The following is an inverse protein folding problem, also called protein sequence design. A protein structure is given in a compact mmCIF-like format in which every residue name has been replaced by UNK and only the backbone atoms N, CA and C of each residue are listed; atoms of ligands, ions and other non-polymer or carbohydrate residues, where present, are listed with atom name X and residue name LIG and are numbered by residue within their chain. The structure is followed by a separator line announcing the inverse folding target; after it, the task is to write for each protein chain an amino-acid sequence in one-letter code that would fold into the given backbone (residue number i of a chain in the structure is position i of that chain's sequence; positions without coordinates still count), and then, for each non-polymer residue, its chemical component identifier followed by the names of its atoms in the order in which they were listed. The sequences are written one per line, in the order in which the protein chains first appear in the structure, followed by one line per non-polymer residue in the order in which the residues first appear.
data_IF_781304159731
#
_entry.id   IF_781304159731
#
_cell.length_a   1.000
_cell.length_b   1.000
_cell.length_c   1.000
_cell.angle_alpha   90.00
_cell.angle_beta   90.00
_cell.angle_gamma   90.00
#
_symmetry.space_group_name_H-M   'P 1'
#
loop_
_entity.id
_entity.type
_entity.pdbx_description
1 polymer ?
#
# COMPACT_ATOMS: atom_id res chain seq x y z
N UNK A 1 27.12 4.75 -17.32
CA UNK A 1 26.25 3.81 -16.77
C UNK A 1 24.95 4.01 -16.93
N UNK A 2 24.36 2.97 -17.63
CA UNK A 2 22.39 3.72 -17.73
C UNK A 2 21.91 2.12 -16.60
N UNK A 3 21.34 2.99 -15.84
CA UNK A 3 20.66 2.21 -14.44
C UNK A 3 19.22 1.82 -16.10
N UNK A 4 18.98 0.54 -15.25
CA UNK A 4 18.14 -0.21 -16.51
C UNK A 4 16.94 0.16 -15.82
N UNK A 5 16.56 1.17 -14.77
CA UNK A 5 15.23 1.38 -13.55
C UNK A 5 15.15 2.42 -14.40
N UNK A 6 16.35 3.77 -14.59
CA UNK A 6 16.13 5.02 -15.38
C UNK A 6 15.85 4.71 -16.70
N UNK A 7 15.81 3.92 -17.42
CA UNK A 7 15.19 4.08 -18.45
C UNK A 7 13.94 3.56 -18.50
N UNK A 8 13.72 2.70 -17.77
CA UNK A 8 12.01 1.89 -17.58
C UNK A 8 11.40 3.04 -16.89
N UNK A 9 11.79 3.77 -16.28
CA UNK A 9 10.41 5.37 -14.94
C UNK A 9 10.33 6.22 -16.01
N UNK A 10 10.50 6.36 -17.29
CA UNK A 10 9.75 6.98 -18.22
C UNK A 10 8.31 7.03 -18.74
N UNK A 11 7.28 7.72 -18.17
CA UNK A 11 5.86 7.91 -18.15
C UNK A 11 5.62 7.05 -19.51
N UNK A 12 6.39 7.37 -20.34
CA UNK A 12 5.88 7.10 -21.76
C UNK A 12 5.75 5.03 -22.32
N UNK A 13 6.63 4.67 -21.39
CA UNK A 13 7.09 3.44 -21.16
C UNK A 13 5.67 2.67 -19.62
N UNK A 14 5.19 3.29 -18.97
CA UNK A 14 3.97 2.89 -18.28
C UNK A 14 2.55 1.97 -18.82
N UNK A 15 2.41 0.80 -18.92
CA UNK A 15 1.24 0.13 -19.24
C UNK A 15 0.46 0.10 -18.31
N UNK A 16 -1.15 -0.10 -18.51
CA UNK A 16 -2.42 -0.63 -18.19
C UNK A 16 -3.16 -0.97 -18.72
N UNK A 17 -3.93 -2.20 -18.38
CA UNK A 17 -4.54 -3.11 -19.45
C UNK A 17 -4.26 -4.79 -19.05
N UNK A 18 -5.15 -5.36 -19.99
CA UNK A 18 -4.62 -6.99 -20.16
C UNK A 18 -3.54 -7.41 -20.25
N UNK A 19 -2.91 -8.29 -19.96
CA UNK A 19 -1.25 -8.96 -20.46
C UNK A 19 -1.41 -10.15 -19.91
N UNK A 20 -0.85 -11.17 -20.60
CA UNK A 20 -1.06 -12.52 -20.73
C UNK A 20 0.91 -13.13 -20.22
N UNK A 21 0.78 -14.12 -19.71
CA UNK A 21 1.72 -15.04 -19.22
C UNK A 21 1.70 -16.45 -19.22
N UNK A 22 2.34 -16.99 -20.70
CA UNK A 22 2.09 -18.12 -20.50
C UNK A 22 3.26 -19.09 -19.55
N UNK A 23 3.00 -20.38 -19.25
CA UNK A 23 3.14 -21.33 -17.94
C UNK A 23 3.32 -22.82 -18.53
N UNK A 24 4.05 -23.03 -17.87
CA UNK A 24 4.50 -24.70 -18.10
C UNK A 24 3.90 -25.42 -16.38
N UNK A 25 2.27 -25.35 -16.40
CA UNK A 25 2.12 -25.93 -15.16
C UNK A 25 0.87 -26.89 -14.92
N UNK A 26 1.47 -27.79 -13.82
CA UNK A 26 0.16 -29.20 -14.32
C UNK A 26 -0.90 -29.00 -13.08
N UNK A 27 -1.87 -29.50 -13.85
CA UNK A 27 -3.31 -29.44 -13.48
C UNK A 27 -3.17 -29.64 -11.64
N UNK A 28 -2.21 -29.88 -10.68
CA UNK A 28 -2.28 -29.86 -9.43
C UNK A 28 -1.70 -28.56 -9.19
N UNK A 29 -0.50 -28.12 -9.58
CA UNK A 29 -0.13 -26.55 -9.34
C UNK A 29 -1.27 -25.15 -9.51
N UNK A 30 -1.84 -25.98 -10.41
CA UNK A 30 -2.99 -24.70 -10.90
C UNK A 30 -4.00 -24.47 -10.30
N UNK A 31 -4.99 -25.80 -10.17
CA UNK A 31 -5.73 -25.78 -9.09
C UNK A 31 -4.79 -25.35 -7.40
N UNK A 32 -4.12 -24.82 -7.02
CA UNK A 32 -3.99 -24.08 -6.05
C UNK A 32 -4.30 -22.55 -6.05
N UNK A 33 -4.20 -21.63 -7.35
CA UNK A 33 -5.04 -20.92 -7.74
C UNK A 33 -6.17 -20.68 -7.40
N UNK A 34 -6.97 -20.66 -6.78
CA UNK A 34 -8.11 -20.68 -5.85
C UNK A 34 -8.87 -19.25 -5.72
N UNK A 35 -9.93 -18.40 -5.66
CA UNK A 35 -10.47 -17.06 -5.70
C UNK A 35 -10.28 -16.48 -4.87
N UNK A 36 -9.52 -15.48 -4.64
CA UNK A 36 -9.54 -14.55 -3.85
C UNK A 36 -8.53 -14.97 -2.95
N UNK A 37 -7.39 -15.89 -3.74
CA UNK A 37 -6.03 -16.27 -3.02
C UNK A 37 -4.91 -14.33 -3.66
N UNK A 38 -4.23 -14.41 -2.59
CA UNK A 38 -3.05 -12.91 -2.29
C UNK A 38 -2.07 -14.19 -2.12
N UNK A 39 -0.80 -13.32 -3.61
CA UNK A 39 0.13 -14.08 -3.51
C UNK A 39 1.45 -12.95 -4.67
N UNK A 40 2.64 -13.64 -4.15
CA UNK A 40 3.45 -12.38 -4.78
C UNK A 40 4.55 -13.24 -5.55
N UNK A 41 5.16 -12.20 -6.92
CA UNK A 41 6.05 -12.92 -7.51
C UNK A 41 7.21 -11.93 -7.39
N UNK A 42 7.92 -12.60 -6.79
CA UNK A 42 9.62 -12.22 -6.03
C UNK A 42 10.63 -11.48 -7.15
N UNK A 43 10.48 -11.94 -8.48
CA UNK A 43 11.59 -11.37 -9.73
C UNK A 43 10.17 -10.51 -10.66
N UNK A 44 11.40 -10.22 -11.40
CA UNK A 44 10.57 -9.41 -12.67
C UNK A 44 9.50 -10.72 -13.43
N UNK A 45 8.81 -10.16 -13.98
CA UNK A 45 7.65 -10.96 -14.96
C UNK A 45 7.16 -10.31 -16.05
N UNK A 46 8.25 -11.10 -16.67
CA UNK A 46 7.96 -10.96 -18.12
C UNK A 46 6.21 -11.42 -18.99
N UNK A 47 5.68 -10.33 -19.44
CA UNK A 47 3.73 -10.50 -20.17
C UNK A 47 4.27 -9.90 -21.38
N UNK A 48 3.27 -10.40 -21.81
CA UNK A 48 3.06 -10.28 -23.78
C UNK A 48 1.31 -9.66 -23.56
N UNK A 49 1.49 -8.72 -24.32
CA UNK A 49 0.23 -7.68 -24.69
C UNK A 49 -1.24 -9.06 -25.92
N UNK A 50 -0.48 -9.90 -26.10
CA UNK A 50 -1.26 -10.84 -26.96
C UNK A 50 -1.21 -12.23 -26.29
N UNK A 51 -2.45 -12.74 -25.99
CA UNK A 51 -2.57 -14.27 -25.93
C UNK A 51 -2.11 -15.36 -26.65
N UNK A 52 -1.87 -15.43 -28.02
CA UNK A 52 -1.17 -15.66 -28.87
C UNK A 52 0.66 -15.97 -28.84
N UNK A 53 0.68 -14.84 -28.53
CA UNK A 53 2.32 -14.77 -28.17
C UNK A 53 2.11 -16.16 -26.93
N UNK A 54 1.98 -15.79 -26.20
CA UNK A 54 1.96 -16.32 -24.94
C UNK A 54 2.07 -17.81 -24.65
N UNK A 55 0.92 -18.53 -25.80
CA UNK A 55 0.55 -19.72 -25.42
C UNK A 55 1.29 -20.34 -26.76
N UNK A 56 2.39 -19.35 -27.32
CA UNK A 56 3.36 -20.03 -28.39
C UNK A 56 3.88 -20.91 -27.97
N UNK A 57 4.64 -21.12 -26.95
CA UNK A 57 5.46 -21.85 -26.52
C UNK A 57 4.86 -23.36 -26.19
N UNK A 58 5.80 -24.52 -26.63
CA UNK A 58 4.83 -26.11 -26.50
C UNK A 58 4.59 -26.19 -25.48
N UNK A 59 5.26 -26.29 -24.03
CA UNK A 59 5.38 -26.33 -23.28
C UNK A 59 3.88 -25.71 -22.70
N UNK A 60 3.32 -24.83 -22.89
CA UNK A 60 2.48 -23.85 -21.86
C UNK A 60 1.20 -24.59 -22.18
N UNK A 61 0.97 -24.91 -20.42
CA UNK A 61 -0.86 -25.42 -20.30
C UNK A 61 -1.42 -24.84 -19.23
N UNK A 62 -0.95 -23.70 -18.88
CA UNK A 62 -1.78 -22.54 -18.21
C UNK A 62 -1.12 -21.13 -18.58
N UNK A 63 -2.21 -20.16 -18.64
CA UNK A 63 -1.96 -18.95 -19.39
C UNK A 63 -2.86 -17.97 -18.16
N UNK A 64 -1.77 -17.24 -17.68
CA UNK A 64 -2.09 -16.48 -16.66
C UNK A 64 -2.93 -14.87 -17.42
N UNK A 65 -4.22 -14.79 -16.80
CA UNK A 65 -4.61 -13.60 -17.90
C UNK A 65 -4.38 -12.44 -16.52
N UNK A 66 -3.96 -11.12 -16.71
CA UNK A 66 -3.54 -10.54 -15.55
C UNK A 66 -3.70 -9.04 -16.36
N UNK A 67 -4.98 -8.34 -15.18
CA UNK A 67 -5.29 -7.31 -15.70
C UNK A 67 -4.44 -6.25 -14.58
N UNK A 68 -3.97 -5.45 -15.51
CA UNK A 68 -3.44 -4.13 -14.45
C UNK A 68 -4.40 -3.10 -14.70
N UNK A 69 -4.54 -2.31 -13.05
CA UNK A 69 -4.97 -1.19 -13.32
C UNK A 69 -4.48 0.02 -13.60
N UNK A 70 -4.81 1.57 -14.11
CA UNK A 70 -4.54 2.58 -14.70
C UNK A 70 -3.29 3.09 -13.10
N UNK A 71 -3.87 2.83 -11.80
CA UNK A 71 -3.20 2.61 -10.76
C UNK A 71 -2.01 1.82 -10.42
N UNK A 72 -1.25 0.83 -11.26
CA UNK A 72 -0.30 0.29 -11.19
C UNK A 72 0.67 0.42 -12.40
N UNK A 73 -0.14 1.09 -13.16
CA UNK A 73 0.58 1.31 -15.10
C UNK A 73 2.41 1.67 -14.65
N UNK A 74 2.53 2.62 -13.13
CA UNK A 74 3.96 3.04 -13.29
C UNK A 74 4.91 1.42 -12.84
N UNK A 75 4.73 0.66 -12.28
CA UNK A 75 5.39 -0.52 -12.05
C UNK A 75 5.37 -1.57 -13.18
N UNK A 76 4.36 -1.16 -14.53
CA UNK A 76 4.38 -2.04 -15.51
C UNK A 76 4.69 -1.55 -16.52
N UNK A 77 6.26 -2.05 -17.47
CA UNK A 77 6.87 -1.43 -17.98
C UNK A 77 6.55 -2.17 -19.69
N UNK A 78 5.68 -0.95 -21.11
CA UNK A 78 6.15 -1.52 -22.29
C UNK A 78 7.41 -1.38 -22.55
N UNK A 79 7.83 -2.25 -22.86
CA UNK A 79 9.57 -2.29 -23.68
C UNK A 79 9.89 -3.16 -24.59
N UNK A 80 8.89 -3.08 -25.58
CA UNK A 80 8.50 -3.37 -26.69
C UNK A 80 9.21 -2.62 -28.00
N UNK A 81 9.98 -1.42 -27.64
CA UNK A 81 11.16 -0.67 -28.22
C UNK A 81 12.68 -0.46 -27.48
N UNK A 82 12.62 -1.21 -26.75
CA UNK A 82 14.02 -1.29 -26.05
C UNK A 82 14.74 -3.35 -25.89
N UNK A 83 13.36 -3.78 -26.41
CA UNK A 83 13.58 -5.28 -25.71
C UNK A 83 14.55 -6.10 -26.64
N UNK A 84 14.89 -6.99 -26.54
CA UNK A 84 16.03 -7.88 -27.90
C UNK A 84 15.10 -8.37 -28.71
N UNK A 85 13.63 -8.22 -28.26
CA UNK A 85 12.49 -9.90 -28.99
C UNK A 85 11.33 -8.40 -29.35
N UNK A 86 11.09 -7.16 -30.18
CA UNK A 86 9.80 -6.85 -30.24
C UNK A 86 8.41 -6.58 -30.63
N UNK A 87 8.68 -8.03 -31.39
CA UNK A 87 7.42 -8.75 -31.62
C UNK A 87 6.69 -10.00 -30.44
N UNK A 88 7.50 -9.70 -29.24
CA UNK A 88 7.16 -10.33 -28.09
C UNK A 88 6.08 -9.84 -27.68
N UNK A 89 6.07 -8.32 -27.77
CA UNK A 89 4.69 -7.42 -27.54
C UNK A 89 4.86 -7.34 -25.71
N UNK A 90 6.44 -7.17 -25.74
CA UNK A 90 6.42 -7.30 -23.58
C UNK A 90 6.16 -5.93 -23.08
N UNK A 91 5.72 -6.91 -22.21
CA UNK A 91 5.08 -5.71 -20.77
C UNK A 91 6.00 -6.12 -19.55
N UNK A 92 6.94 -6.05 -18.82
CA UNK A 92 7.71 -6.17 -17.98
C UNK A 92 7.13 -5.47 -16.26
N UNK A 93 6.57 -6.37 -15.88
CA UNK A 93 6.39 -6.24 -14.34
C UNK A 93 7.37 -6.24 -13.42
N UNK A 94 7.61 -5.03 -12.41
CA UNK A 94 8.30 -5.88 -11.68
C UNK A 94 7.90 -6.39 -10.50
N UNK A 95 9.14 -6.83 -9.75
CA UNK A 95 9.72 -7.69 -8.73
C UNK A 95 8.29 -7.68 -7.83
N UNK A 96 8.23 -8.59 -6.88
CA UNK A 96 7.15 -8.34 -5.89
C UNK A 96 5.81 -7.65 -6.08
N UNK A 97 5.55 -7.83 -7.62
CA UNK A 97 4.10 -7.80 -7.50
C UNK A 97 2.94 -8.37 -7.34
N UNK A 98 2.20 -8.49 -6.48
CA UNK A 98 0.89 -8.79 -5.81
C UNK A 98 0.15 -8.96 -6.33
N UNK A 99 -0.53 -10.13 -6.46
CA UNK A 99 -1.86 -10.45 -7.25
C UNK A 99 -2.90 -11.44 -6.59
N UNK A 100 -3.97 -10.98 -7.15
CA UNK A 100 -5.50 -11.19 -6.34
C UNK A 100 -5.83 -12.44 -7.85
N UNK A 101 -6.09 -13.71 -7.32
CA UNK A 101 -6.91 -14.59 -8.34
C UNK A 101 -8.32 -13.85 -8.01
N UNK A 102 -9.20 -13.82 -9.71
CA UNK A 102 -9.90 -13.32 -9.59
C UNK A 102 -11.41 -14.15 -9.61
N UNK A 103 -10.96 -15.26 -10.05
CA UNK A 103 -11.70 -16.69 -10.53
C UNK A 103 -11.31 -17.58 -10.54
N UNK A 104 -11.36 -19.07 -10.01
CA UNK A 104 -11.33 -20.26 -10.27
C UNK A 104 -10.69 -20.53 -11.03
N UNK A 105 -9.23 -21.63 -11.44
CA UNK A 105 -8.96 -21.53 -12.73
C UNK A 105 -9.61 -22.43 -14.00
N UNK A 106 -10.14 -21.73 -14.99
CA UNK A 106 -11.17 -22.57 -15.93
C UNK A 106 -10.32 -23.19 -16.66
N UNK A 107 -10.53 -24.14 -17.41
CA UNK A 107 -10.13 -25.16 -19.07
C UNK A 107 -10.55 -24.32 -20.14
N UNK A 108 -9.91 -24.14 -21.21
CA UNK A 108 -10.34 -23.92 -22.19
C UNK A 108 -9.28 -24.66 -23.48
N UNK A 109 -10.65 -25.00 -24.39
CA UNK A 109 -9.72 -25.35 -25.61
C UNK A 109 -9.44 -24.34 -26.72
N UNK A 110 -8.04 -24.30 -26.24
CA UNK A 110 -7.28 -22.99 -27.55
C UNK A 110 -6.56 -23.63 -28.55
N UNK A 111 -7.10 -23.33 -30.00
CA UNK A 111 -6.38 -23.88 -31.21
C UNK A 111 -5.86 -25.59 -31.02
N UNK A 112 -6.58 -26.44 -30.42
CA UNK A 112 -6.26 -27.87 -30.10
C UNK A 112 -5.72 -27.83 -29.03
N UNK A 113 -5.26 -27.18 -27.91
CA UNK A 113 -4.48 -27.29 -26.93
C UNK A 113 -5.47 -26.94 -25.51
N UNK A 114 -5.15 -27.84 -24.26
CA UNK A 114 -6.24 -27.66 -23.53
C UNK A 114 -5.02 -26.86 -22.61
N UNK A 115 -5.54 -25.70 -22.25
CA UNK A 115 -5.07 -24.66 -21.11
C UNK A 115 -5.98 -24.08 -20.32
N UNK A 116 -5.22 -24.24 -19.17
CA UNK A 116 -5.48 -23.70 -17.76
C UNK A 116 -5.75 -22.34 -17.35
N UNK A 117 -6.80 -21.42 -17.83
CA UNK A 117 -6.71 -19.92 -17.68
C UNK A 117 -6.96 -19.55 -15.99
N UNK A 118 -5.88 -18.43 -15.91
CA UNK A 118 -5.94 -18.07 -14.36
C UNK A 118 -6.03 -16.56 -14.27
N UNK A 119 -6.67 -15.82 -13.97
CA UNK A 119 -7.59 -14.91 -14.26
C UNK A 119 -6.89 -13.91 -12.83
N UNK A 120 -6.36 -13.15 -13.27
CA UNK A 120 -5.64 -12.12 -11.55
C UNK A 120 -5.44 -10.64 -12.37
N UNK A 121 -5.70 -10.06 -10.87
CA UNK A 121 -5.64 -8.63 -10.90
C UNK A 121 -4.25 -8.09 -10.11
N UNK A 122 -3.34 -7.30 -10.16
CA UNK A 122 -2.76 -6.62 -9.78
C UNK A 122 -3.63 -6.04 -8.92
N UNK A 123 -3.09 -6.13 -7.36
CA UNK A 123 -3.29 -5.30 -5.80
C UNK A 123 -1.99 -4.63 -5.44
N UNK A 124 -1.39 -5.17 -5.37
CA UNK A 124 0.23 -4.32 -5.39
C UNK A 124 1.46 -4.60 -5.92
N UNK A 125 2.49 -3.96 -5.45
CA UNK A 125 4.02 -3.63 -5.84
C UNK A 125 4.65 -3.54 -5.18
N UNK A 126 5.93 -4.12 -5.14
CA UNK A 126 6.71 -3.87 -4.47
C UNK A 126 7.45 -2.38 -3.85
N UNK A 127 7.03 -2.03 -5.18
CA UNK A 127 7.20 -0.20 -5.22
C UNK A 127 5.68 0.72 -3.98
N UNK A 128 5.24 0.20 -3.64
CA UNK A 128 3.98 0.10 -2.56
C UNK A 128 3.93 -0.51 -1.13
N UNK A 129 4.86 -0.18 -0.15
CA UNK A 129 4.95 -0.86 0.57
C UNK A 129 3.75 -0.58 1.47
N UNK A 130 2.75 0.27 1.15
CA UNK A 130 1.61 0.42 1.29
C UNK A 130 0.76 -0.98 1.84
N UNK A 131 0.34 -1.01 3.23
CA UNK A 131 0.19 -2.66 3.27
C UNK A 131 -0.26 -2.75 5.56
N UNK A 132 -0.94 -3.65 5.92
CA UNK A 132 -0.83 -3.81 7.21
C UNK A 132 0.02 -5.26 7.25
N UNK A 133 1.49 -4.78 7.90
CA UNK A 133 2.04 -6.23 7.74
C UNK A 133 2.02 -6.80 9.36
N UNK A 134 2.24 -7.61 9.39
CA UNK A 134 2.61 -8.46 10.81
C UNK A 134 3.69 -9.00 11.04
N UNK A 135 4.66 -8.97 12.09
CA UNK A 135 5.71 -9.71 12.20
C UNK A 135 5.23 -10.97 13.50
N UNK A 136 5.62 -12.34 13.22
CA UNK A 136 4.83 -13.13 13.82
C UNK A 136 5.64 -13.05 15.48
N UNK A 137 4.60 -13.63 16.31
CA UNK A 137 5.12 -13.53 18.12
C UNK A 137 6.00 -14.56 18.40
N UNK A 138 7.32 -15.37 17.71
CA UNK A 138 7.46 -16.10 18.32
C UNK A 138 8.96 -16.02 19.40
N UNK A 139 8.54 -16.61 20.06
CA UNK A 139 9.22 -16.61 21.33
C UNK A 139 10.32 -15.79 21.88
N UNK A 140 11.05 -15.75 20.67
CA UNK A 140 12.49 -15.33 20.11
C UNK A 140 12.65 -13.70 20.40
N UNK A 141 11.25 -13.40 19.61
CA UNK A 141 11.32 -12.10 18.91
C UNK A 141 10.12 -11.20 19.43
N UNK A 142 9.77 -11.42 20.56
CA UNK A 142 8.74 -10.53 20.99
C UNK A 142 8.45 -8.77 21.14
N UNK A 143 10.11 -8.52 20.86
CA UNK A 143 10.15 -6.80 21.01
C UNK A 143 9.69 -6.42 19.40
N UNK A 144 9.55 -7.75 18.59
CA UNK A 144 9.13 -7.09 17.29
C UNK A 144 7.78 -7.50 16.43
N UNK A 145 7.67 -8.35 17.73
CA UNK A 145 6.17 -8.66 17.73
C UNK A 145 4.31 -7.57 18.01
N UNK A 146 4.04 -7.30 16.21
CA UNK A 146 3.51 -5.76 15.83
C UNK A 146 2.56 -6.24 14.95
N UNK A 147 1.96 -4.83 14.86
CA UNK A 147 0.88 -4.71 13.64
C UNK A 147 1.54 -3.39 12.66
N UNK A 148 2.25 -3.37 11.94
CA UNK A 148 2.84 -2.71 10.97
C UNK A 148 1.57 -1.80 9.70
N UNK A 149 1.42 -0.77 9.74
CA UNK A 149 0.67 -0.07 8.59
C UNK A 149 1.44 1.08 7.84
N UNK A 150 2.12 0.24 7.15
CA UNK A 150 2.92 1.20 6.07
C UNK A 150 2.18 1.43 5.19
N UNK A 151 2.37 3.02 4.44
CA UNK A 151 1.63 3.63 3.26
C UNK A 151 2.77 4.12 2.66
N UNK A 152 2.62 4.16 1.62
CA UNK A 152 4.37 4.70 0.59
C UNK A 152 3.01 5.33 -0.66
N UNK A 153 3.57 6.43 -0.59
CA UNK A 153 2.92 7.35 -1.89
C UNK A 153 4.14 8.38 -2.44
N UNK A 154 4.05 7.32 -3.60
CA UNK A 154 5.27 8.34 -4.94
C UNK A 154 6.86 8.27 -3.71
N UNK A 155 7.91 8.99 -2.90
CA UNK A 155 9.07 9.06 -2.63
C UNK A 155 8.66 9.09 -1.11
N UNK A 156 7.21 9.14 -0.57
CA UNK A 156 7.25 9.48 0.86
C UNK A 156 6.48 8.10 1.51
N UNK A 157 7.27 7.70 2.28
CA UNK A 157 7.09 6.68 3.20
C UNK A 157 6.67 6.78 4.90
N UNK A 158 5.03 6.15 5.19
CA UNK A 158 4.90 6.61 6.56
C UNK A 158 4.34 5.03 6.82
N UNK A 159 5.00 4.89 7.99
CA UNK A 159 5.14 3.82 8.92
C UNK A 159 4.71 3.96 10.38
N UNK A 160 3.72 3.07 10.60
CA UNK A 160 2.92 3.08 12.26
C UNK A 160 2.97 2.01 12.69
N UNK A 161 3.68 1.62 13.50
CA UNK A 161 3.89 0.01 14.49
C UNK A 161 2.91 0.08 15.62
N UNK A 162 2.65 -0.60 15.68
CA UNK A 162 2.10 -1.22 17.30
C UNK A 162 2.45 -2.42 17.46
N UNK A 163 2.28 -2.41 18.63
CA UNK A 163 3.22 -3.80 19.48
C UNK A 163 2.26 -4.48 19.91
N UNK A 164 1.80 -5.76 19.79
CA UNK A 164 0.71 -6.80 20.21
C UNK A 164 0.74 -7.05 21.41
N UNK A 165 2.30 -7.38 22.18
CA UNK A 165 1.96 -8.04 23.78
C UNK A 165 3.20 -7.60 24.71
N UNK A 166 3.80 -6.56 23.65
CA UNK A 166 4.54 -5.71 24.56
C UNK A 166 3.89 -5.17 26.42
N UNK A 167 4.91 -5.74 27.31
CA UNK A 167 4.49 -5.21 28.66
C UNK A 167 3.97 -3.47 28.76
N UNK A 168 5.19 -3.04 27.30
CA UNK A 168 4.68 -1.30 27.38
C UNK A 168 4.08 -1.14 26.06
N UNK A 169 3.54 -0.60 26.04
CA UNK A 169 2.60 0.40 24.72
C UNK A 169 3.41 1.23 24.13
N UNK A 170 3.62 0.88 22.76
CA UNK A 170 4.58 2.02 21.69
C UNK A 170 3.65 1.93 20.83
N UNK A 171 3.69 2.80 20.08
CA UNK A 171 3.50 3.24 18.67
C UNK A 171 4.60 3.86 18.76
N UNK A 172 5.07 3.32 17.29
CA UNK A 172 6.51 4.31 16.72
C UNK A 172 5.73 5.07 15.40
N UNK A 173 5.51 6.02 15.46
CA UNK A 173 5.47 6.76 13.68
C UNK A 173 6.82 7.10 13.18
N UNK A 174 6.95 6.43 11.84
CA UNK A 174 8.28 6.97 11.41
C UNK A 174 7.77 7.62 10.06
N UNK A 175 8.31 8.63 9.47
CA UNK A 175 7.98 9.51 8.33
C UNK A 175 9.56 9.32 7.53
N UNK A 176 9.49 9.29 6.23
CA UNK A 176 10.38 9.22 5.60
C UNK A 176 10.38 8.85 4.58
N UNK A 177 11.59 8.55 3.24
CA UNK A 177 11.39 9.17 2.10
C UNK A 177 12.59 7.49 1.35
N UNK A 178 11.60 7.02 0.48
CA UNK A 178 12.28 5.89 -0.26
C UNK A 178 13.09 7.05 -1.38
N UNK A 179 14.32 6.59 -2.12
CA UNK A 179 14.94 6.96 -3.50
C UNK A 179 14.58 6.45 -4.77
N UNK A 180 14.98 6.87 -5.63
CA UNK A 180 15.11 6.17 -7.00
C UNK A 180 15.70 4.22 -7.08
N UNK A 181 16.73 4.59 -5.92
CA UNK A 181 17.63 3.21 -5.81
C UNK A 181 17.47 2.56 -4.53
N UNK A 182 15.91 2.74 -3.92
CA UNK A 182 14.69 2.01 -3.24
C UNK A 182 15.68 2.33 -2.18
N UNK A 183 16.35 2.65 -1.50
CA UNK A 183 16.97 2.95 0.13
C UNK A 183 15.58 3.84 0.61
N UNK A 184 15.32 3.48 1.74
CA UNK A 184 14.38 3.87 2.65
C UNK A 184 15.04 4.61 3.84
N UNK A 185 15.13 6.29 3.58
CA UNK A 185 15.36 7.30 4.93
C UNK A 185 14.24 7.14 5.69
N UNK A 186 14.66 6.94 6.97
CA UNK A 186 13.35 7.10 8.03
C UNK A 186 13.71 8.10 8.86
N UNK A 187 12.92 8.79 9.27
CA UNK A 187 12.89 9.37 10.66
C UNK A 187 11.81 9.47 11.65
N UNK A 188 12.75 8.09 12.91
CA UNK A 188 11.61 7.34 13.81
C UNK A 188 11.48 8.71 15.04
N UNK A 189 9.76 8.88 15.07
CA UNK A 189 9.30 9.43 16.21
C UNK A 189 8.91 8.63 16.96
N UNK A 190 9.00 8.20 18.26
CA UNK A 190 8.95 7.56 19.25
C UNK A 190 7.66 8.23 19.46
N UNK A 191 6.40 7.53 19.76
CA UNK A 191 5.32 8.54 20.18
C UNK A 191 5.25 8.20 21.39
N UNK A 192 5.69 9.10 22.96
CA UNK A 192 5.48 8.69 23.98
C UNK A 192 4.31 8.81 24.68
N UNK A 193 3.19 7.38 24.75
CA UNK A 193 2.04 7.15 25.08
C UNK A 193 2.06 7.39 26.80
N UNK A 194 3.52 8.02 27.25
CA UNK A 194 2.74 8.42 28.97
C UNK A 194 3.87 9.36 29.13
N UNK A 195 3.65 10.91 28.81
CA UNK A 195 3.37 11.98 29.81
C UNK A 195 1.76 12.58 30.42
N UNK A 196 1.52 13.00 31.50
CA UNK A 196 0.04 13.53 32.04
C UNK A 196 -0.69 14.60 31.04
N UNK A 197 0.74 15.32 30.63
CA UNK A 197 0.43 16.53 29.74
C UNK A 197 0.90 16.71 28.09
N UNK A 198 0.90 15.22 27.93
CA UNK A 198 1.21 14.84 26.20
C UNK A 198 -0.25 14.91 25.48
N UNK A 199 -0.74 15.65 24.29
CA UNK A 199 -1.78 14.89 23.92
C UNK A 199 -1.14 13.45 22.95
N UNK A 200 -0.10 12.97 22.88
CA UNK A 200 -0.04 11.83 22.60
C UNK A 200 -0.52 10.56 23.13
N UNK A 201 -1.52 9.81 21.78
CA UNK A 201 -2.02 8.70 22.76
C UNK A 201 -3.11 8.20 21.51
N UNK A 202 -4.04 7.56 22.13
CA UNK A 202 -5.13 7.01 21.16
C UNK A 202 -6.57 7.87 21.10
N UNK A 203 -7.34 8.24 20.50
CA UNK A 203 -8.29 9.41 20.24
C UNK A 203 -9.60 8.54 19.62
N UNK A 204 -10.67 8.87 20.19
CA UNK A 204 -11.98 7.95 19.45
C UNK A 204 -12.58 9.78 18.86
N UNK A 205 -13.25 9.63 17.52
CA UNK A 205 -14.48 10.43 17.05
C UNK A 205 -15.38 10.37 17.78
N UNK A 206 -15.99 11.39 17.50
CA UNK A 206 -17.60 10.97 17.90
C UNK A 206 -18.44 10.01 16.80
N UNK A 207 -17.86 10.17 15.85
CA UNK A 207 -18.19 8.59 14.55
C UNK A 207 -17.97 7.68 14.46
N UNK A 208 -16.82 7.02 15.71
CA UNK A 208 -16.17 5.95 15.94
C UNK A 208 -14.89 6.02 15.70
N UNK A 209 -14.30 6.97 14.39
CA UNK A 209 -13.33 6.83 13.91
C UNK A 209 -12.11 6.93 15.06
N UNK A 210 -10.87 5.64 14.59
CA UNK A 210 -9.65 5.71 15.46
C UNK A 210 -8.78 7.29 15.06
N UNK A 211 -8.21 7.31 15.99
CA UNK A 211 -6.78 8.44 16.01
C UNK A 211 -5.67 8.28 16.26
N UNK A 212 -4.84 8.02 15.74
CA UNK A 212 -3.19 8.08 16.75
C UNK A 212 -2.37 9.35 16.50
N UNK A 213 -2.72 9.87 17.54
CA UNK A 213 -2.31 11.46 17.94
C UNK A 213 -0.31 11.46 18.79
N UNK A 214 0.55 11.95 18.01
CA UNK A 214 1.77 11.68 18.67
C UNK A 214 2.50 13.57 18.85
N UNK A 215 2.80 13.94 19.62
CA UNK A 215 3.73 15.20 19.50
C UNK A 215 5.53 15.16 19.56
N UNK A 216 5.76 15.95 19.48
CA UNK A 216 7.45 16.39 19.54
C UNK A 216 7.71 17.86 19.53
N UNK A 217 7.96 17.93 20.91
CA UNK A 217 7.97 19.85 20.80
C UNK A 217 7.03 20.69 20.31
N UNK A 218 6.70 21.21 18.98
CA UNK A 218 5.84 22.19 18.29
C UNK A 218 5.47 21.06 17.35
N UNK A 219 5.69 19.49 16.94
CA UNK A 219 5.08 19.29 15.93
C UNK A 219 3.91 18.01 16.73
N UNK A 220 3.02 17.55 15.73
CA UNK A 220 1.97 16.53 15.92
C UNK A 220 2.28 15.73 14.44
N UNK A 221 2.10 14.64 14.99
CA UNK A 221 1.93 13.48 13.79
C UNK A 221 0.54 12.86 14.11
N UNK A 222 -0.58 12.52 13.09
CA UNK A 222 -1.47 12.09 12.71
C UNK A 222 -2.18 11.07 12.02
N UNK A 223 -2.40 9.99 12.57
CA UNK A 223 -3.01 8.97 12.10
C UNK A 223 -4.32 8.63 12.31
N UNK A 224 -5.18 8.32 10.94
CA UNK A 224 -7.14 8.59 11.29
C UNK A 224 -7.45 7.13 10.74
N UNK A 225 -8.04 6.70 10.88
CA UNK A 225 -8.84 5.89 10.15
C UNK A 225 -10.34 5.44 10.84
N UNK A 226 -11.42 5.72 9.75
CA UNK A 226 -12.27 4.93 9.92
C UNK A 226 -13.05 4.22 10.54
N UNK A 227 -14.20 3.99 11.34
CA UNK A 227 -14.24 2.65 11.91
C UNK A 227 -14.80 1.72 10.93
N UNK A 228 -15.06 2.05 9.83
CA UNK A 228 -15.41 1.01 9.01
C UNK A 228 -14.22 0.92 7.68
N UNK A 229 -13.16 1.36 7.81
CA UNK A 229 -11.48 1.58 7.09
C UNK A 229 -12.08 2.16 5.08
N UNK A 230 -13.22 2.85 5.61
CA UNK A 230 -13.94 3.91 4.72
C UNK A 230 -13.11 4.94 3.86
N UNK A 231 -12.23 5.67 4.93
CA UNK A 231 -10.80 6.60 4.40
C UNK A 231 -9.85 6.18 5.77
N UNK A 232 -8.63 6.65 5.41
CA UNK A 232 -7.46 6.43 6.55
C UNK A 232 -6.73 7.97 6.21
N UNK A 233 -5.51 8.62 7.12
CA UNK A 233 -5.34 9.64 6.81
C UNK A 233 -4.06 9.89 7.80
N UNK A 234 -3.32 10.01 6.82
CA UNK A 234 -1.62 10.65 8.02
C UNK A 234 -1.72 11.89 7.89
N UNK A 235 -0.57 12.49 8.69
CA UNK A 235 -0.73 13.95 8.94
C UNK A 235 0.95 14.33 9.88
N UNK A 236 1.28 15.15 9.19
CA UNK A 236 2.24 16.33 9.96
C UNK A 236 1.86 17.46 10.22
N UNK A 237 1.78 18.17 11.56
CA UNK A 237 1.51 19.87 11.42
C UNK A 237 2.15 20.26 12.53
N UNK A 238 1.92 21.38 13.05
CA UNK A 238 2.09 22.27 14.27
C UNK A 238 1.38 22.59 15.43
N UNK A 239 1.63 22.86 16.45
CA UNK A 239 0.42 22.74 17.59
C UNK A 239 1.02 24.06 18.52
N UNK A 240 0.25 25.02 17.78
CA UNK A 240 0.64 26.29 18.85
C UNK A 240 -0.68 27.01 19.63
N UNK A 241 -0.55 27.17 21.27
CA UNK A 241 -1.47 27.99 21.94
C UNK A 241 -3.30 27.22 22.04
N UNK A 242 -3.03 26.01 22.01
CA UNK A 242 -4.59 25.51 21.84
C UNK A 242 -4.51 25.19 20.26
N UNK A 243 -3.90 25.89 19.35
CA UNK A 243 -4.39 25.29 17.86
C UNK A 243 -3.52 24.39 17.22
N UNK A 244 -4.18 23.52 16.92
CA UNK A 244 -3.17 22.43 16.05
C UNK A 244 -3.79 22.95 13.96
N UNK A 245 -2.65 22.89 13.23
CA UNK A 245 -3.01 23.33 12.07
C UNK A 245 -1.88 21.88 11.39
N UNK A 246 -2.88 21.60 10.50
CA UNK A 246 -1.79 20.19 9.62
C UNK A 246 -2.77 20.22 8.02
N UNK A 247 -1.71 20.02 7.36
CA UNK A 247 -2.22 19.54 6.13
C UNK A 247 -2.47 17.41 5.89
N UNK A 248 -3.36 17.20 5.19
CA UNK A 248 -3.83 15.77 5.25
C UNK A 248 -3.40 15.14 4.25
N UNK A 249 -2.80 14.28 3.91
CA UNK A 249 -2.50 13.12 2.98
C UNK A 249 -3.13 11.87 3.17
N UNK A 250 -4.24 11.59 1.97
CA UNK A 250 -4.74 10.22 2.00
C UNK A 250 -4.06 9.17 1.99
N UNK A 251 -3.88 7.71 3.06
CA UNK A 251 -3.37 6.57 2.73
C UNK A 251 -4.88 5.82 1.66
N UNK A 252 -3.84 4.32 0.99
CA UNK A 252 -4.64 4.25 0.05
C UNK A 252 -5.63 3.32 0.67
N UNK A 253 -6.47 3.66 1.86
CA UNK A 253 -7.06 2.91 2.69
C UNK A 253 -8.88 3.59 2.58
N UNK A 254 -9.41 2.77 1.60
CA UNK A 254 -11.04 3.07 1.63
C UNK A 254 -11.15 4.01 0.21
N UNK A 255 -11.96 4.35 -0.34
CA UNK A 255 -12.64 5.34 -1.27
C UNK A 255 -12.59 6.62 -1.42
N UNK A 256 -12.80 7.21 -0.61
CA UNK A 256 -12.88 8.65 0.09
C UNK A 256 -11.36 9.05 0.20
N UNK A 257 -11.12 9.66 -0.90
CA UNK A 257 -9.71 10.14 -0.69
C UNK A 257 -9.93 12.07 -1.07
N UNK A 258 -10.00 12.48 0.17
CA UNK A 258 -10.04 14.20 0.31
C UNK A 258 -8.76 14.96 0.81
N UNK A 259 -7.80 15.64 0.26
CA UNK A 259 -6.90 16.01 1.05
C UNK A 259 -7.05 17.69 1.24
N UNK A 260 -6.89 17.83 2.04
CA UNK A 260 -7.21 19.66 3.05
C UNK A 260 -5.90 20.13 3.92
N UNK A 261 -6.34 21.15 4.49
CA UNK A 261 -5.47 21.74 5.80
C UNK A 261 -7.22 21.65 6.72
N UNK A 262 -6.73 20.83 8.02
CA UNK A 262 -7.43 20.54 9.32
C UNK A 262 -6.72 21.65 9.99
N UNK A 263 -7.51 22.70 10.77
CA UNK A 263 -7.27 23.02 12.23
C UNK A 263 -8.02 22.32 13.33
N UNK A 264 -7.57 22.27 14.13
CA UNK A 264 -8.23 21.82 15.43
C UNK A 264 -7.54 22.83 16.71
N UNK A 265 -8.41 22.29 17.41
CA UNK A 265 -8.47 23.63 18.73
C UNK A 265 -8.55 22.55 20.33
N UNK A 266 -7.63 22.79 20.50
CA UNK A 266 -7.39 21.58 22.13
C UNK A 266 -8.63 22.21 23.36
N UNK A 267 -9.30 21.40 23.85
CA UNK A 267 -10.20 22.38 24.61
C UNK A 267 -9.74 21.92 26.13
N UNK A 268 -9.36 20.41 25.89
CA UNK A 268 -8.66 20.11 27.04
C UNK A 268 -7.47 18.86 26.85
N UNK A 269 -6.82 18.54 27.77
CA UNK A 269 -5.98 17.29 27.60
C UNK A 269 -6.54 15.83 26.87
N UNK A 270 -7.82 15.49 27.25
CA UNK A 270 -8.77 14.79 27.08
C UNK A 270 -9.88 15.14 25.94
N UNK A 271 -9.73 16.31 25.33
CA UNK A 271 -10.79 16.48 24.00
C UNK A 271 -10.06 17.57 23.33
N UNK A 272 -10.28 17.29 22.04
CA UNK A 272 -9.81 17.60 20.99
C UNK A 272 -11.25 18.21 19.69
N UNK A 273 -11.45 19.80 19.57
CA UNK A 273 -12.49 19.73 17.91
C UNK A 273 -11.49 20.51 17.02
N UNK A 274 -12.23 19.68 16.20
CA UNK A 274 -11.77 19.76 14.64
C UNK A 274 -13.02 20.98 14.38
N UNK A 275 -12.04 21.99 14.15
CA UNK A 275 -12.86 23.68 13.73
C UNK A 275 -12.97 23.95 12.31
N UNK A 276 -12.19 23.44 11.69
CA UNK A 276 -11.75 24.17 9.95
C UNK A 276 -11.79 22.99 9.18
N UNK A 277 -11.98 22.49 7.76
CA UNK A 277 -11.25 21.89 7.30
C UNK A 277 -11.88 22.46 6.15
N UNK A 278 -11.51 22.78 4.84
CA UNK A 278 -11.29 23.47 3.58
C UNK A 278 -12.03 22.61 2.72
N UNK A 279 -12.99 22.87 1.76
CA UNK A 279 -13.59 21.94 0.34
C UNK A 279 -14.51 20.79 0.91
N UNK A 280 -14.65 20.10 2.21
CA UNK A 280 -16.03 19.13 1.86
C UNK A 280 -16.25 18.48 3.40
N UNK A 281 -17.15 19.22 4.00
CA UNK A 281 -17.25 19.11 5.54
C UNK A 281 -16.53 18.27 6.42
N UNK A 282 -16.35 19.11 7.32
CA UNK A 282 -16.83 19.27 9.14
C UNK A 282 -17.04 20.44 9.40
N UNK A 283 -18.27 20.38 10.05
CA UNK A 283 -18.66 21.66 10.67
C UNK A 283 -17.95 21.88 11.91
N UNK A 284 -17.77 20.72 12.77
CA UNK A 284 -17.43 20.84 14.21
C UNK A 284 -17.12 19.09 14.31
N UNK A 285 -16.20 18.33 14.82
CA UNK A 285 -16.00 17.22 15.11
C UNK A 285 -15.03 17.25 16.55
N UNK A 286 -15.51 16.17 17.55
CA UNK A 286 -14.99 16.15 18.81
C UNK A 286 -14.22 14.60 18.88
N UNK A 287 -12.44 15.12 19.36
CA UNK A 287 -12.20 13.92 19.79
C UNK A 287 -11.69 13.62 20.90
N UNK A 288 -12.18 12.44 21.70
CA UNK A 288 -11.68 11.82 22.81
C UNK A 288 -10.26 11.03 23.25
N UNK A 289 -9.68 11.36 24.26
CA UNK A 289 -8.70 10.68 24.54
C UNK A 289 -8.70 9.11 25.25
N UNK A 290 -8.89 8.10 24.79
CA UNK A 290 -8.96 6.96 25.27
C UNK A 290 -7.98 6.87 26.71
N UNK A 291 -8.49 6.44 27.69
CA UNK A 291 -7.93 6.31 29.24
C UNK A 291 -7.22 5.25 28.70
#
# INVERSE_FOLDING_TARGET
MYSLLGGLQESKRHYHGVVYRGMGLGSVASSAYKKGLLFYWSGFTSCTKELKISTKWSRCTAVSVINIPQRFSHACFNIDDISKFPSEKEVLLQPYTCFRVLNNPTQSNDSGKDLTKIELVIEGTACNLSGVWTCDDNELNVKDAGTYCISHYRQKVFWFERQSKARWNFANVCCGTINNDYELTIQWGDLPLKTADDMSGCWEGDDGSCYMIGTCQTQIYWLAIDKNNRWAHVRVGTYNNNIISMNWDDLIIGQNRIHDAIECRIISSNKILIVKCIHGQFLTKELMKKS
#
